data_IF_192253473934
#
_entry.id   IF_192253473934
#
_cell.length_a   1.000
_cell.length_b   1.000
_cell.length_c   1.000
_cell.angle_alpha   90.00
_cell.angle_beta   90.00
_cell.angle_gamma   90.00
#
_symmetry.space_group_name_H-M   'P 1'
#
loop_
_entity.id
_entity.type
_entity.pdbx_description
1 polymer ?
#
# COMPACT_ATOMS: atom_id res chain seq x y z
N UNK A 1 21.84 10.65 2.81
CA UNK A 1 21.49 11.96 2.80
C UNK A 1 22.66 12.94 3.45
N UNK A 2 23.27 12.52 4.26
CA UNK A 2 23.98 13.16 5.34
C UNK A 2 25.71 13.17 4.70
N UNK A 3 26.28 12.47 3.79
CA UNK A 3 26.97 12.17 2.99
C UNK A 3 26.72 13.40 1.58
N UNK A 4 25.38 13.57 0.95
CA UNK A 4 25.31 14.69 0.49
C UNK A 4 25.26 16.56 0.72
N UNK A 5 24.87 16.79 1.83
CA UNK A 5 24.89 17.40 2.78
C UNK A 5 26.60 17.88 3.29
N UNK A 6 27.10 16.90 3.31
CA UNK A 6 28.76 16.96 4.02
C UNK A 6 29.25 17.27 2.91
N UNK A 7 28.92 16.93 1.25
CA UNK A 7 29.68 16.96 0.63
C UNK A 7 29.90 18.35 -0.20
N UNK A 8 28.83 19.45 0.15
CA UNK A 8 27.87 20.40 0.00
C UNK A 8 29.15 21.62 1.35
N UNK A 9 28.97 21.31 2.27
CA UNK A 9 29.47 22.14 3.02
C UNK A 9 30.85 21.51 3.02
N UNK A 10 31.71 20.70 2.82
CA UNK A 10 33.37 20.39 3.47
C UNK A 10 33.81 20.81 1.73
N UNK A 11 33.47 19.80 0.54
CA UNK A 11 33.70 20.65 -0.73
C UNK A 11 32.93 21.43 -1.65
N UNK A 12 32.48 22.13 -1.46
CA UNK A 12 31.39 22.60 -2.36
C UNK A 12 30.89 22.61 -3.29
N UNK A 13 30.77 21.04 -3.96
CA UNK A 13 30.64 20.04 -4.93
C UNK A 13 29.35 19.35 -4.43
N UNK A 14 28.67 19.15 -5.72
CA UNK A 14 27.55 18.08 -6.13
C UNK A 14 27.98 17.13 -6.60
N UNK A 15 29.59 17.19 -6.40
CA UNK A 15 29.94 15.61 -8.01
C UNK A 15 29.92 14.38 -6.84
N UNK A 16 29.37 13.42 -7.32
CA UNK A 16 29.30 12.25 -6.63
C UNK A 16 30.30 11.21 -7.71
N UNK A 17 31.06 10.90 -6.33
CA UNK A 17 32.23 9.50 -6.51
C UNK A 17 32.32 8.67 -5.49
N UNK A 18 32.73 7.49 -5.72
CA UNK A 18 32.48 6.73 -4.64
C UNK A 18 33.71 7.14 -3.58
N UNK A 19 34.85 7.18 -4.25
CA UNK A 19 36.07 7.40 -3.87
C UNK A 19 35.81 8.51 -2.60
N UNK A 20 35.43 9.69 -3.21
CA UNK A 20 34.80 11.13 -2.40
C UNK A 20 33.69 10.77 -1.44
N UNK A 21 32.57 9.68 -2.00
CA UNK A 21 31.97 9.64 -0.95
C UNK A 21 32.75 8.36 0.24
N UNK A 22 33.03 7.64 -0.12
CA UNK A 22 34.08 6.97 1.12
C UNK A 22 34.97 7.52 1.91
N UNK A 23 35.75 8.73 1.51
CA UNK A 23 36.28 9.29 2.42
C UNK A 23 35.45 10.24 3.05
N UNK A 24 34.22 11.04 2.83
CA UNK A 24 33.65 11.88 3.90
C UNK A 24 32.47 10.82 4.71
N UNK A 25 32.10 9.41 4.08
CA UNK A 25 31.74 8.87 5.22
C UNK A 25 33.16 8.35 6.40
N UNK A 26 33.85 7.70 6.21
CA UNK A 26 35.35 7.55 7.08
C UNK A 26 35.46 8.64 7.51
N UNK A 27 35.75 10.15 7.48
CA UNK A 27 35.56 11.21 8.31
C UNK A 27 34.35 11.37 9.30
N UNK A 28 32.88 11.43 8.42
CA UNK A 28 31.64 11.56 9.32
C UNK A 28 31.75 9.91 10.71
N UNK A 29 32.10 8.95 10.15
CA UNK A 29 32.47 8.29 11.25
C UNK A 29 33.39 8.37 12.39
N UNK A 30 34.62 9.41 11.96
CA UNK A 30 35.76 9.41 13.15
C UNK A 30 35.41 10.32 13.70
N UNK A 31 34.43 11.58 13.24
CA UNK A 31 33.91 12.82 14.03
C UNK A 31 32.89 11.78 14.48
N UNK A 32 32.40 10.98 14.76
CA UNK A 32 31.06 10.10 15.53
C UNK A 32 29.85 10.87 15.05
N UNK A 33 30.03 11.54 13.86
CA UNK A 33 28.79 11.92 13.34
C UNK A 33 28.20 10.91 12.23
N UNK A 34 27.88 10.03 13.05
CA UNK A 34 27.13 8.65 12.62
C UNK A 34 26.30 8.05 13.45
N UNK A 35 25.28 7.91 12.55
CA UNK A 35 24.08 6.88 13.58
C UNK A 35 24.56 5.68 14.65
N UNK A 36 24.64 5.89 15.76
CA UNK A 36 24.39 4.73 16.77
C UNK A 36 23.57 3.84 16.16
N UNK A 37 23.91 2.37 16.31
CA UNK A 37 22.86 1.50 15.99
C UNK A 37 22.13 1.17 17.40
N UNK A 38 21.11 1.07 16.85
CA UNK A 38 20.10 0.56 18.39
C UNK A 38 20.42 -1.15 18.62
N UNK A 39 20.62 -1.02 19.92
CA UNK A 39 20.51 -2.65 20.36
C UNK A 39 19.21 -2.58 21.35
N UNK A 40 18.26 -3.24 20.14
CA UNK A 40 16.88 -3.08 20.68
C UNK A 40 16.84 -5.05 21.19
N UNK A 41 16.33 -5.10 22.12
CA UNK A 41 16.04 -6.40 22.32
C UNK A 41 14.86 -7.53 21.41
N UNK A 42 14.92 -8.50 22.02
CA UNK A 42 14.67 -9.89 21.11
C UNK A 42 13.13 -9.24 20.35
N UNK A 43 12.09 -8.74 21.32
CA UNK A 43 11.23 -8.56 21.51
C UNK A 43 10.60 -7.09 19.98
N UNK A 44 11.55 -5.96 20.29
CA UNK A 44 11.88 -5.08 19.35
C UNK A 44 12.31 -5.54 17.51
N UNK A 45 13.42 -6.20 18.15
CA UNK A 45 14.23 -6.89 16.63
C UNK A 45 13.12 -7.86 16.54
N UNK A 46 12.48 -8.69 16.96
CA UNK A 46 11.06 -9.22 16.15
C UNK A 46 10.17 -8.29 15.33
N UNK A 47 9.88 -7.42 15.99
CA UNK A 47 9.13 -6.32 15.18
C UNK A 47 9.42 -5.78 14.37
N UNK A 48 10.94 -5.50 14.35
CA UNK A 48 11.44 -4.71 13.32
C UNK A 48 11.72 -5.94 11.84
N UNK A 49 11.66 -7.08 12.10
CA UNK A 49 12.26 -7.75 11.01
C UNK A 49 10.47 -8.21 10.39
N UNK A 50 9.38 -8.07 11.01
CA UNK A 50 8.11 -8.70 10.89
C UNK A 50 7.36 -7.43 10.00
N UNK A 51 7.68 -5.76 10.01
CA UNK A 51 7.55 -4.58 9.45
C UNK A 51 8.42 -5.08 8.11
N UNK A 52 9.42 -4.96 7.93
CA UNK A 52 10.61 -5.07 6.92
C UNK A 52 9.86 -6.18 5.58
N UNK A 53 9.65 -7.00 6.25
CA UNK A 53 8.82 -8.13 5.79
C UNK A 53 6.98 -8.07 5.27
N UNK A 54 6.50 -7.64 6.31
CA UNK A 54 5.02 -6.53 5.70
C UNK A 54 5.40 -5.38 4.62
N UNK A 55 6.38 -4.76 4.55
CA UNK A 55 6.83 -3.65 3.67
C UNK A 55 6.78 -4.30 1.93
N UNK A 56 7.95 -5.45 2.02
CA UNK A 56 8.37 -6.15 1.06
C UNK A 56 6.63 -6.65 0.48
N UNK A 57 6.05 -7.76 1.37
CA UNK A 57 4.72 -7.58 0.66
C UNK A 57 3.68 -7.30 -0.03
N UNK A 58 3.90 -5.96 0.82
CA UNK A 58 2.70 -4.77 0.29
C UNK A 58 3.61 -4.30 -1.25
N UNK A 59 4.70 -4.37 -1.11
CA UNK A 59 5.33 -3.98 -2.75
C UNK A 59 5.17 -5.11 -3.66
N UNK A 60 5.03 -5.87 -3.20
CA UNK A 60 4.98 -7.47 -3.84
C UNK A 60 3.70 -7.34 -4.36
N UNK A 61 2.50 -7.48 -3.47
CA UNK A 61 0.74 -7.40 -3.56
C UNK A 61 0.61 -6.33 -5.06
N UNK A 62 1.11 -5.35 -4.73
CA UNK A 62 1.06 -3.92 -5.41
C UNK A 62 1.36 -4.11 -7.21
N UNK A 63 2.67 -4.34 -6.76
CA UNK A 63 3.25 -4.84 -8.48
C UNK A 63 2.71 -6.19 -9.20
N UNK A 64 2.20 -7.37 -8.46
CA UNK A 64 0.85 -8.52 -8.93
C UNK A 64 0.08 -7.52 -9.33
N UNK A 65 -0.67 -6.85 -8.70
CA UNK A 65 -2.11 -6.34 -9.42
C UNK A 65 -2.07 -5.00 -10.81
N UNK A 66 -0.10 -4.38 -10.75
CA UNK A 66 -0.30 -3.50 -11.85
C UNK A 66 0.06 -4.80 -13.42
N UNK A 67 0.62 -5.54 -12.83
CA UNK A 67 1.16 -6.59 -13.58
C UNK A 67 -0.91 -7.29 -14.28
N UNK A 68 -1.24 -8.25 -13.47
CA UNK A 68 -2.80 -8.22 -14.14
C UNK A 68 -3.49 -7.18 -14.80
N UNK A 69 -3.32 -5.87 -14.06
CA UNK A 69 -3.82 -4.85 -14.92
C UNK A 69 -3.54 -4.60 -16.17
N UNK A 70 -2.31 -5.22 -16.80
CA UNK A 70 -1.88 -4.09 -18.18
C UNK A 70 -1.57 -5.61 -18.82
N UNK A 71 -1.65 -6.39 -18.10
CA UNK A 71 -1.93 -7.98 -19.03
C UNK A 71 -3.42 -8.55 -19.21
N UNK A 72 -4.55 -7.88 -18.49
CA UNK A 72 -6.07 -7.73 -18.68
C UNK A 72 -5.96 -6.59 -19.83
N UNK A 73 -5.70 -5.44 -19.52
CA UNK A 73 -5.99 -4.51 -20.60
C UNK A 73 -5.41 -5.02 -21.89
N UNK A 74 -4.31 -5.60 -22.31
CA UNK A 74 -3.79 -6.09 -23.75
C UNK A 74 -4.73 -6.78 -23.83
N UNK A 75 -5.28 -7.84 -23.05
CA UNK A 75 -5.38 -9.38 -23.71
C UNK A 75 -7.24 -9.72 -23.28
N UNK A 76 -7.99 -8.69 -22.54
CA UNK A 76 -9.55 -8.81 -22.33
C UNK A 76 -9.80 -7.68 -21.50
N UNK A 77 -9.72 -6.14 -22.17
CA UNK A 77 -10.27 -5.10 -21.44
C UNK A 77 -11.13 -5.32 -20.37
N UNK A 78 -12.57 -5.76 -21.54
CA UNK A 78 -13.74 -5.88 -21.45
C UNK A 78 -14.13 -6.11 -19.63
N UNK A 79 -13.05 -7.02 -19.09
CA UNK A 79 -13.31 -7.52 -17.79
C UNK A 79 -13.13 -6.53 -16.85
N UNK A 80 -12.59 -6.00 -17.06
CA UNK A 80 -11.80 -4.57 -16.03
C UNK A 80 -13.06 -3.23 -15.88
N UNK A 81 -13.81 -3.60 -16.66
CA UNK A 81 -15.43 -2.63 -16.26
C UNK A 81 -16.23 -3.00 -15.77
N UNK A 82 -16.37 -4.63 -15.12
CA UNK A 82 -16.71 -4.94 -14.67
C UNK A 82 -17.78 -5.09 -12.92
N UNK A 83 -16.50 -4.07 -12.38
CA UNK A 83 -16.68 -3.54 -11.26
C UNK A 83 -15.84 -2.24 -11.35
N UNK A 84 -16.51 -0.86 -10.58
CA UNK A 84 -15.76 -0.01 -10.19
C UNK A 84 -14.86 0.15 -9.85
N UNK A 85 -14.41 -1.24 -8.86
CA UNK A 85 -13.37 -1.09 -8.07
C UNK A 85 -12.92 -2.84 -8.44
N UNK A 86 -12.29 -3.29 -9.23
CA UNK A 86 -11.82 -5.38 -9.69
C UNK A 86 -10.90 -5.16 -8.39
N UNK A 87 -9.92 -4.74 -8.06
CA UNK A 87 -8.85 -5.30 -7.22
C UNK A 87 -9.48 -5.45 -6.02
N UNK A 88 -10.67 -4.57 -5.25
CA UNK A 88 -10.68 -4.86 -4.39
C UNK A 88 -12.29 -5.54 -3.74
N UNK A 89 -13.03 -5.96 -5.37
CA UNK A 89 -14.04 -6.92 -5.30
C UNK A 89 -13.64 -8.04 -4.94
N UNK A 90 -14.08 -9.05 -3.96
CA UNK A 90 -13.95 -10.74 -3.88
C UNK A 90 -14.72 -11.17 -4.56
N UNK A 91 -15.87 -10.78 -5.57
CA UNK A 91 -16.84 -11.00 -6.52
C UNK A 91 -16.00 -11.61 -8.04
N UNK A 92 -15.25 -10.41 -8.05
CA UNK A 92 -14.57 -10.13 -9.41
C UNK A 92 -13.42 -10.61 -9.59
N UNK A 93 -12.55 -10.87 -8.08
CA UNK A 93 -11.59 -11.76 -8.35
C UNK A 93 -11.99 -13.42 -8.42
N UNK A 94 -12.88 -13.79 -7.54
CA UNK A 94 -13.46 -15.07 -7.74
C UNK A 94 -14.04 -15.44 -9.07
N UNK A 95 -14.72 -14.52 -9.66
CA UNK A 95 -15.09 -14.93 -11.19
C UNK A 95 -13.99 -14.87 -11.86
N UNK A 96 -13.01 -14.08 -12.09
CA UNK A 96 -11.76 -13.64 -12.83
C UNK A 96 -11.07 -15.45 -12.66
N UNK A 97 -10.70 -15.88 -11.07
CA UNK A 97 -10.11 -16.78 -10.99
C UNK A 97 -10.86 -18.14 -11.68
N UNK A 98 -12.07 -18.10 -11.40
CA UNK A 98 -13.14 -19.39 -12.29
C UNK A 98 -12.88 -19.07 -13.99
N UNK A 99 -12.52 -18.08 -14.43
CA UNK A 99 -12.27 -18.27 -15.65
C UNK A 99 -10.91 -18.16 -16.15
N UNK A 100 -9.72 -17.89 -15.91
CA UNK A 100 -8.32 -17.77 -15.72
C UNK A 100 -8.05 -19.39 -15.77
N UNK A 101 -8.69 -20.08 -14.37
CA UNK A 101 -8.51 -21.73 -14.49
C UNK A 101 -9.06 -22.83 -15.80
N UNK A 102 -10.12 -22.25 -16.18
CA UNK A 102 -10.86 -23.13 -17.16
C UNK A 102 -10.77 -22.47 -18.73
N UNK A 103 -10.22 -21.49 -19.24
CA UNK A 103 -10.48 -20.62 -20.48
C UNK A 103 -9.41 -21.38 -21.19
N UNK A 104 -8.11 -21.44 -20.88
CA UNK A 104 -6.78 -21.88 -21.64
C UNK A 104 -6.48 -20.63 -22.33
N UNK A 105 -6.65 -19.40 -22.08
CA UNK A 105 -6.64 -18.56 -23.05
C UNK A 105 -7.38 -18.00 -24.14
N UNK A 106 -8.70 -18.54 -23.88
CA UNK A 106 -10.00 -18.29 -24.45
C UNK A 106 -11.32 -18.53 -23.67
N UNK A 107 -11.10 -17.13 -23.37
CA UNK A 107 -12.56 -16.78 -22.08
C UNK A 107 -14.10 -16.95 -22.87
N UNK A 108 -14.02 -17.04 -24.20
CA UNK A 108 -15.18 -17.16 -24.99
C UNK A 108 -15.41 -18.30 -24.71
N UNK A 109 -14.66 -19.85 -24.44
CA UNK A 109 -14.97 -21.11 -24.42
C UNK A 109 -16.35 -20.82 -23.07
N UNK A 110 -16.32 -20.64 -22.34
CA UNK A 110 -16.98 -20.74 -21.04
C UNK A 110 -18.61 -19.55 -21.66
N UNK A 111 -18.42 -19.02 -22.63
CA UNK A 111 -20.08 -18.67 -23.31
C UNK A 111 -20.78 -19.81 -23.69
N UNK A 112 -20.28 -21.29 -23.54
CA UNK A 112 -21.30 -22.20 -24.00
C UNK A 112 -22.15 -22.62 -22.24
N UNK A 113 -21.81 -21.87 -21.27
CA UNK A 113 -22.22 -22.51 -20.00
C UNK A 113 -23.66 -21.42 -19.69
N UNK A 114 -24.43 -21.79 -19.11
CA UNK A 114 -25.26 -20.62 -18.55
C UNK A 114 -24.48 -19.80 -17.79
N UNK A 115 -25.79 -18.59 -16.97
CA UNK A 115 -24.89 -18.02 -16.12
C UNK A 115 -25.21 -18.23 -15.20
N UNK A 116 -26.07 -18.93 -14.99
CA UNK A 116 -26.30 -19.45 -13.58
C UNK A 116 -25.36 -20.65 -12.97
N UNK A 117 -24.92 -21.62 -14.35
CA UNK A 117 -23.55 -22.28 -14.07
C UNK A 117 -22.35 -21.22 -13.37
N UNK A 118 -22.15 -20.73 -14.10
CA UNK A 118 -21.29 -19.87 -13.85
C UNK A 118 -21.36 -19.30 -13.05
N UNK A 119 -22.15 -18.23 -12.27
CA UNK A 119 -22.98 -17.86 -11.07
C UNK A 119 -22.25 -19.30 -9.44
N UNK A 120 -22.78 -20.56 -10.01
CA UNK A 120 -22.37 -21.10 -9.03
C UNK A 120 -21.55 -21.49 -8.60
N UNK A 121 -20.59 -21.61 -9.94
CA UNK A 121 -19.19 -22.50 -9.57
C UNK A 121 -18.26 -20.61 -8.94
N UNK A 122 -18.88 -19.24 -9.47
CA UNK A 122 -18.03 -18.15 -8.81
C UNK A 122 -18.13 -17.85 -7.54
N UNK A 123 -19.43 -18.45 -6.69
CA UNK A 123 -20.32 -18.50 -5.47
C UNK A 123 -19.34 -19.53 -4.64
N UNK A 124 -19.29 -20.52 -4.82
CA UNK A 124 -18.16 -21.74 -4.44
C UNK A 124 -16.64 -21.62 -4.62
N UNK A 125 -16.31 -20.33 -5.19
CA UNK A 125 -14.53 -19.80 -4.96
C UNK A 125 -14.68 -18.53 -4.47
N UNK A 126 -15.40 -17.83 -4.03
CA UNK A 126 -15.94 -16.29 -3.14
C UNK A 126 -14.92 -16.68 -2.06
N UNK A 127 -15.40 -17.96 -1.33
CA UNK A 127 -14.27 -17.61 0.10
C UNK A 127 -13.03 -17.64 -0.19
N UNK A 128 -12.60 -17.96 -1.12
CA UNK A 128 -10.95 -17.60 -1.35
C UNK A 128 -10.42 -16.52 -1.23
N UNK A 129 -11.54 -15.31 -1.61
CA UNK A 129 -10.99 -14.28 -1.78
C UNK A 129 -11.87 -13.39 -0.50
N UNK A 130 -11.87 -14.24 0.80
CA UNK A 130 -12.55 -13.63 1.70
C UNK A 130 -14.23 -12.73 1.50
N UNK A 131 -14.75 -12.99 0.15
CA UNK A 131 -16.02 -12.77 0.09
C UNK A 131 -17.03 -13.49 0.75
N UNK A 132 -18.54 -13.24 1.13
CA UNK A 132 -19.18 -13.92 1.78
C UNK A 132 -20.69 -13.69 0.96
N UNK A 133 -20.88 -12.15 0.37
CA UNK A 133 -21.76 -11.73 -0.02
C UNK A 133 -21.85 -11.36 -1.66
N UNK A 134 -22.48 -12.45 -2.12
CA UNK A 134 -22.63 -12.74 -3.28
C UNK A 134 -23.54 -11.13 -4.03
N UNK A 135 -22.53 -10.18 -5.18
CA UNK A 135 -23.14 -9.36 -6.03
C UNK A 135 -23.34 -9.94 -7.11
N UNK A 136 -24.59 -10.23 -7.82
CA UNK A 136 -24.96 -10.75 -8.99
C UNK A 136 -24.34 -9.90 -10.00
N UNK A 137 -24.37 -8.54 -9.78
CA UNK A 137 -24.23 -7.91 -11.21
C UNK A 137 -23.09 -7.99 -11.38
N UNK A 138 -21.88 -8.23 -10.80
CA UNK A 138 -20.24 -8.13 -11.03
C UNK A 138 -20.39 -9.06 -11.36
N UNK A 139 -21.04 -10.46 -11.10
CA UNK A 139 -20.63 -11.57 -11.82
C UNK A 139 -21.24 -11.75 -13.27
N UNK A 140 -21.93 -11.31 -13.45
CA UNK A 140 -23.14 -11.08 -14.66
C UNK A 140 -22.04 -10.24 -15.30
N UNK A 141 -21.60 -9.41 -14.74
CA UNK A 141 -20.88 -8.15 -16.17
C UNK A 141 -19.38 -8.82 -16.64
N UNK A 142 -18.91 -9.67 -15.47
CA UNK A 142 -17.94 -10.58 -16.07
C UNK A 142 -18.39 -11.61 -16.90
N UNK A 143 -19.38 -12.46 -16.97
CA UNK A 143 -19.88 -13.31 -18.17
C UNK A 143 -20.30 -12.87 -19.34
N UNK A 144 -20.79 -11.37 -19.19
CA UNK A 144 -21.18 -10.44 -20.18
C UNK A 144 -19.29 -10.52 -20.91
N UNK A 145 -18.55 -10.10 -20.27
CA UNK A 145 -17.01 -10.11 -20.67
C UNK A 145 -16.20 -11.00 -21.49
N UNK A 146 -16.71 -12.09 -21.13
CA UNK A 146 -16.32 -13.40 -22.06
C UNK A 146 -16.03 -13.36 -23.49
N UNK A 147 -17.12 -12.33 -23.82
CA UNK A 147 -17.30 -12.59 -25.79
C UNK A 147 -16.46 -11.32 -25.79
N UNK A 148 -16.09 -10.82 -25.20
CA UNK A 148 -15.12 -9.11 -25.32
C UNK A 148 -14.48 -9.17 -26.49
N UNK A 149 -14.64 -8.76 -27.50
CA UNK A 149 -14.32 -8.74 -29.18
C UNK A 149 -12.73 -7.74 -28.96
N UNK A 150 -12.56 -6.81 -27.94
CA UNK A 150 -11.38 -6.20 -27.54
C UNK A 150 -10.38 -6.79 -27.29
N UNK A 151 -9.11 -6.26 -27.24
CA UNK A 151 -7.93 -6.69 -26.94
C UNK A 151 -6.95 -7.46 -28.20
N UNK A 152 -5.47 -7.71 -27.84
CA UNK A 152 -4.49 -8.03 -28.82
C UNK A 152 -4.41 -9.51 -28.87
N UNK A 153 -5.50 -10.11 -29.52
CA UNK A 153 -5.77 -11.81 -30.18
C UNK A 153 -4.80 -12.25 -29.67
N UNK A 154 -3.60 -12.04 -30.81
CA UNK A 154 -2.67 -12.60 -30.90
C UNK A 154 -1.31 -13.18 -29.28
N UNK A 155 -1.89 -12.12 -28.46
CA UNK A 155 -1.43 -12.09 -26.87
C UNK A 155 -2.25 -12.78 -25.89
N UNK A 156 -3.52 -12.78 -26.55
CA UNK A 156 -4.36 -13.32 -25.55
C UNK A 156 -4.29 -14.37 -24.85
N UNK A 157 -3.91 -15.83 -25.49
CA UNK A 157 -3.74 -16.68 -24.73
C UNK A 157 -2.88 -17.03 -23.88
N UNK A 158 -1.61 -16.64 -24.24
CA UNK A 158 -0.19 -16.41 -23.04
C UNK A 158 -0.38 -15.27 -21.82
N UNK A 159 -1.13 -13.91 -22.28
CA UNK A 159 -1.26 -13.23 -21.39
C UNK A 159 -2.35 -13.66 -20.58
N UNK A 160 -3.39 -14.35 -20.66
CA UNK A 160 -4.37 -14.75 -19.58
C UNK A 160 -3.56 -16.22 -19.13
N UNK A 161 -3.10 -17.00 -19.60
CA UNK A 161 -2.28 -17.98 -18.83
C UNK A 161 -1.19 -17.05 -17.19
N UNK A 162 -0.42 -16.42 -17.91
CA UNK A 162 0.43 -15.57 -16.89
C UNK A 162 -0.34 -15.14 -15.83
N UNK A 163 -1.65 -13.95 -16.34
CA UNK A 163 -2.41 -13.35 -15.66
C UNK A 163 -3.46 -14.39 -14.21
N UNK A 164 -3.53 -16.09 -14.51
CA UNK A 164 -3.58 -16.61 -13.84
C UNK A 164 -2.98 -17.36 -12.71
N UNK A 165 -1.31 -17.11 -12.94
CA UNK A 165 0.28 -17.02 -12.30
C UNK A 165 -0.43 -16.38 -11.75
N UNK A 166 0.03 -14.36 -11.76
CA UNK A 166 0.07 -13.45 -11.46
C UNK A 166 -1.44 -12.73 -10.05
N UNK A 167 -2.16 -13.68 -10.85
CA UNK A 167 -3.61 -13.92 -9.46
C UNK A 167 -3.24 -14.63 -8.37
N UNK A 168 -2.46 -15.95 -8.49
CA UNK A 168 -2.44 -16.36 -7.29
C UNK A 168 -1.13 -16.26 -6.66
N UNK A 169 -0.21 -15.77 -7.40
CA UNK A 169 0.88 -15.00 -6.48
C UNK A 169 0.55 -13.80 -5.67
N UNK A 170 -0.88 -12.55 -6.34
CA UNK A 170 -1.15 -12.08 -5.51
C UNK A 170 -2.00 -12.47 -4.36
N UNK A 171 -2.98 -13.19 -4.71
CA UNK A 171 -3.70 -13.89 -3.64
C UNK A 171 -2.52 -14.47 -2.32
N UNK A 172 -1.79 -15.30 -2.91
CA UNK A 172 -0.75 -15.96 -2.03
C UNK A 172 0.04 -14.78 -1.09
N UNK A 173 0.65 -14.07 -1.61
CA UNK A 173 0.93 -12.38 -1.00
C UNK A 173 0.40 -12.04 -0.03
N UNK A 174 -0.72 -11.43 -0.72
CA UNK A 174 -2.15 -10.73 0.61
C UNK A 174 -2.41 -12.07 1.66
N UNK A 175 -2.61 -13.10 1.72
CA UNK A 175 -2.44 -14.49 2.89
C UNK A 175 -1.45 -13.93 3.71
N UNK A 176 -0.43 -13.89 2.76
CA UNK A 176 1.20 -13.67 3.75
C UNK A 176 1.30 -12.45 4.40
N UNK A 177 0.88 -11.33 4.09
CA UNK A 177 0.63 -9.85 4.84
C UNK A 177 -0.43 -10.44 5.59
N UNK A 178 -1.62 -10.27 6.01
CA UNK A 178 -2.40 -10.52 6.66
C UNK A 178 -1.91 -11.38 7.84
N UNK A 179 -0.90 -13.03 7.96
CA UNK A 179 -0.47 -13.25 8.78
C UNK A 179 0.66 -12.15 9.03
N UNK A 180 1.67 -11.66 8.49
CA UNK A 180 2.47 -10.64 9.26
C UNK A 180 1.86 -10.11 10.07
N UNK A 181 0.44 -8.81 9.60
CA UNK A 181 0.14 -8.38 10.34
C UNK A 181 -0.15 -8.57 11.65
N UNK A 182 -0.54 -9.76 11.32
CA UNK A 182 -1.50 -10.31 12.97
C UNK A 182 -0.31 -10.91 13.91
N UNK A 183 1.43 -10.97 13.53
CA UNK A 183 1.99 -11.31 14.50
C UNK A 183 2.48 -10.16 14.55
N UNK A 184 2.98 -8.76 13.89
CA UNK A 184 2.85 -7.77 14.74
C UNK A 184 2.04 -7.21 15.55
N UNK A 185 0.38 -7.50 15.67
CA UNK A 185 -0.33 -7.33 16.75
C UNK A 185 0.15 -7.97 17.71
N UNK A 186 0.85 -9.47 17.50
CA UNK A 186 1.19 -10.15 18.54
C UNK A 186 2.28 -9.55 19.42
N UNK A 187 3.01 -8.82 18.81
CA UNK A 187 4.33 -8.15 19.70
C UNK A 187 3.93 -6.94 20.01
N UNK A 188 2.98 -6.58 19.66
CA UNK A 188 1.99 -4.85 20.71
C UNK A 188 1.76 -5.56 21.86
N UNK A 189 0.97 -6.75 21.99
CA UNK A 189 0.37 -7.15 23.02
C UNK A 189 1.33 -7.43 23.87
N UNK A 190 2.42 -8.09 23.61
CA UNK A 190 3.81 -8.90 24.46
C UNK A 190 4.47 -7.65 24.96
N UNK A 191 4.32 -6.61 24.15
CA UNK A 191 4.76 -5.18 24.92
C UNK A 191 4.05 -4.44 25.52
N UNK A 192 2.41 -4.76 25.67
CA UNK A 192 1.60 -4.00 25.97
C UNK A 192 1.62 -2.54 25.95
N UNK A 193 1.48 -2.63 24.80
CA UNK A 193 1.62 -1.42 23.61
C UNK A 193 0.29 -0.94 23.05
N UNK A 194 -0.36 -2.42 23.06
CA UNK A 194 -2.20 -2.25 22.05
C UNK A 194 -3.02 -1.42 22.57
N UNK A 195 -3.69 -1.20 23.80
CA UNK A 195 -4.39 -0.37 24.36
C UNK A 195 -3.84 1.47 24.38
N UNK A 196 -2.63 1.34 24.56
CA UNK A 196 -1.97 2.38 24.51
C UNK A 196 -2.40 3.27 22.69
N UNK A 197 -1.70 2.50 21.78
CA UNK A 197 -1.84 3.29 20.34
C UNK A 197 -2.97 2.77 20.00
N UNK A 198 -4.30 2.28 20.83
CA UNK A 198 -5.45 2.39 20.36
C UNK A 198 -6.33 3.44 20.95
N UNK A 199 -5.92 3.98 21.89
CA UNK A 199 -6.35 5.16 22.06
C UNK A 199 -6.18 6.39 21.17
N UNK A 200 -5.03 6.41 20.35
CA UNK A 200 -4.76 7.29 19.74
C UNK A 200 -5.99 7.19 18.37
N UNK A 201 -7.08 8.64 17.70
CA UNK A 201 -7.75 8.50 16.76
C UNK A 201 -7.66 8.42 15.58
N UNK A 202 -7.96 7.19 15.14
CA UNK A 202 -7.17 6.61 13.87
C UNK A 202 -6.11 6.43 13.27
N UNK A 203 -5.66 5.44 14.43
CA UNK A 203 -4.49 4.67 14.57
C UNK A 203 -4.62 3.38 14.97
N UNK A 204 -4.68 2.34 14.09
CA UNK A 204 -4.87 0.94 14.21
C UNK A 204 -3.87 0.16 14.64
N UNK A 205 -3.93 -0.83 14.98
CA UNK A 205 -3.11 -1.89 16.09
C UNK A 205 -1.73 -2.06 15.09
N UNK A 206 -2.42 -1.76 13.80
CA UNK A 206 -1.40 -2.77 12.68
C UNK A 206 -0.52 -1.75 11.92
N UNK A 207 -1.30 -0.13 11.89
CA UNK A 207 -0.55 0.86 11.34
C UNK A 207 0.49 1.13 12.77
N UNK A 208 0.33 1.30 14.20
CA UNK A 208 1.17 1.71 15.09
C UNK A 208 2.05 0.50 15.35
N UNK A 209 1.92 -0.43 15.08
CA UNK A 209 2.88 -1.93 14.44
C UNK A 209 3.94 -1.80 13.55
N UNK A 210 3.23 -0.95 12.66
CA UNK A 210 4.24 -0.65 11.74
C UNK A 210 5.47 0.51 11.97
N UNK A 211 3.97 1.42 12.16
CA UNK A 211 5.18 2.57 13.32
C UNK A 211 6.28 2.27 13.82
N UNK A 212 6.46 1.31 14.61
CA UNK A 212 7.07 0.81 15.99
C UNK A 212 8.26 0.12 15.46
N UNK A 213 7.98 -0.81 14.53
CA UNK A 213 8.55 -1.59 13.76
C UNK A 213 9.75 -0.74 12.76
N UNK A 214 9.52 0.19 11.84
CA UNK A 214 10.64 1.12 11.51
C UNK A 214 10.99 2.04 12.79
N UNK A 215 10.44 2.33 13.48
CA UNK A 215 11.11 3.36 15.14
C UNK A 215 11.98 2.88 16.15
N UNK A 216 11.76 1.55 16.03
CA UNK A 216 12.03 0.51 17.53
C UNK A 216 11.52 1.29 18.59
N UNK A 217 11.63 1.05 19.60
CA UNK A 217 11.87 1.44 21.41
C UNK A 217 11.34 3.35 21.27
N UNK A 218 9.84 3.20 21.27
CA UNK A 218 10.39 4.66 21.58
C UNK A 218 10.79 5.85 23.02
N UNK A 219 10.90 5.19 24.26
CA UNK A 219 11.65 5.59 25.14
C UNK A 219 12.83 5.46 24.79
N UNK A 220 13.83 5.17 23.97
CA UNK A 220 15.04 5.34 23.27
C UNK A 220 15.33 7.18 23.11
N UNK A 221 14.08 7.91 22.51
CA UNK A 221 14.68 9.04 22.06
C UNK A 221 14.32 10.30 23.58
N UNK A 222 15.30 11.41 23.61
CA UNK A 222 14.88 12.03 24.62
C UNK A 222 13.49 13.16 24.84
N UNK A 223 13.40 12.75 23.36
CA UNK A 223 12.15 14.32 23.73
C UNK A 223 11.13 13.28 22.07
N UNK A 224 10.00 13.63 21.92
CA UNK A 224 8.97 12.69 20.87
C UNK A 224 9.46 13.92 19.58
N UNK A 225 9.93 15.06 19.68
CA UNK A 225 10.89 15.37 18.43
C UNK A 225 11.64 15.17 17.69
N UNK A 226 12.59 14.45 18.55
CA UNK A 226 13.64 13.56 18.17
C UNK A 226 13.08 12.13 17.70
N UNK A 227 12.24 11.33 17.91
CA UNK A 227 11.76 10.46 17.58
C UNK A 227 10.65 11.08 16.23
N UNK A 228 10.10 12.36 16.12
CA UNK A 228 9.69 12.58 14.46
C UNK A 228 10.89 12.79 13.66
N UNK A 229 11.67 13.23 13.92
CA UNK A 229 13.07 13.76 13.31
C UNK A 229 13.69 12.66 12.87
N UNK A 230 13.64 11.58 13.27
CA UNK A 230 14.05 10.08 12.91
C UNK A 230 13.08 9.91 11.98
N UNK A 231 11.61 9.56 12.43
CA UNK A 231 10.88 9.60 11.47
C UNK A 231 11.03 9.95 9.48
N UNK A 232 12.03 10.92 9.58
CA UNK A 232 12.55 11.98 8.61
C UNK A 232 11.33 12.71 8.04
N UNK A 233 10.16 12.83 9.26
CA UNK A 233 9.54 14.22 9.27
C UNK A 233 10.28 15.28 10.17
N UNK A 234 10.33 16.51 9.50
CA UNK A 234 11.05 17.55 10.36
C UNK A 234 9.49 18.33 9.87
N UNK A 235 8.18 18.70 11.42
CA UNK A 235 7.89 20.20 11.71
C UNK A 235 8.49 21.18 11.40
N UNK A 236 8.11 22.21 10.49
CA UNK A 236 8.46 23.17 10.15
C UNK A 236 7.55 24.21 11.21
N UNK A 237 8.58 25.18 11.96
CA UNK A 237 7.50 26.05 12.96
C UNK A 237 7.37 27.43 11.59
N UNK A 238 6.07 27.48 11.17
CA UNK A 238 5.72 28.62 10.09
C UNK A 238 5.82 29.80 10.87
N UNK A 239 6.94 30.22 11.53
CA UNK A 239 6.97 31.77 12.29
C UNK A 239 8.19 32.83 11.26
N UNK A 240 7.43 33.74 10.56
CA UNK A 240 8.13 34.63 10.58
C UNK A 240 7.72 36.34 11.14
N UNK A 241 8.70 36.50 11.74
CA UNK A 241 8.38 37.83 12.54
C UNK A 241 7.23 37.56 13.36
N UNK A 242 6.21 38.03 13.78
CA UNK A 242 4.75 38.12 14.45
C UNK A 242 3.81 37.49 14.11
N UNK A 243 4.23 36.53 13.17
CA UNK A 243 3.43 35.90 12.82
C UNK A 243 3.93 34.33 13.32
N UNK A 244 2.73 33.56 13.52
CA UNK A 244 2.84 32.05 13.86
C UNK A 244 1.54 31.17 13.27
N UNK A 245 2.10 30.76 11.88
CA UNK A 245 0.64 30.11 11.09
C UNK A 245 0.93 28.62 11.88
N UNK A 246 -0.37 27.71 10.67
CA UNK A 246 0.10 26.62 11.26
C UNK A 246 1.35 25.74 10.75
N UNK A 247 1.48 24.85 11.52
CA UNK A 247 2.97 24.48 11.26
C UNK A 247 2.93 23.50 10.11
N UNK A 248 3.78 23.61 9.35
CA UNK A 248 3.49 22.71 8.33
C UNK A 248 4.59 21.37 8.03
N UNK A 249 4.48 20.18 8.15
CA UNK A 249 4.79 18.64 8.01
C UNK A 249 5.62 19.01 6.67
N UNK A 250 7.24 19.31 6.63
CA UNK A 250 8.28 19.63 5.50
C UNK A 250 8.92 17.82 5.35
N UNK A 251 9.41 17.13 4.35
CA UNK A 251 10.35 16.48 4.07
C UNK A 251 11.13 17.02 4.80
N UNK A 252 12.14 15.91 5.71
CA UNK A 252 13.20 16.16 6.53
C UNK A 252 14.82 14.92 5.34
N UNK A 253 15.52 15.69 5.74
CA UNK A 253 17.24 15.05 5.05
C UNK A 253 17.02 13.45 5.36
N UNK A 254 16.22 12.80 5.62
CA UNK A 254 16.37 11.40 6.13
C UNK A 254 15.06 10.64 5.16
N UNK A 255 14.58 11.45 4.22
CA UNK A 255 13.55 11.07 3.41
C UNK A 255 13.35 9.51 2.41
N UNK A 256 14.76 8.67 2.85
CA UNK A 256 14.19 7.85 2.14
C UNK A 256 13.14 6.54 2.86
N UNK A 257 12.56 7.16 4.26
CA UNK A 257 11.06 6.88 4.97
C UNK A 257 9.72 7.35 4.72
N UNK A 258 9.82 8.70 3.67
CA UNK A 258 8.85 9.25 3.33
C UNK A 258 7.78 8.56 2.64
N UNK A 259 8.30 7.38 1.82
CA UNK A 259 7.29 6.51 1.12
C UNK A 259 6.53 5.51 1.92
N UNK A 260 7.25 5.54 3.37
CA UNK A 260 6.73 4.23 4.02
C UNK A 260 5.72 4.22 5.26
N UNK A 261 5.42 6.14 5.77
CA UNK A 261 4.81 6.50 6.92
C UNK A 261 2.97 7.06 6.40
N UNK A 262 3.19 6.98 4.79
CA UNK A 262 1.44 7.98 4.24
C UNK A 262 0.50 6.77 3.87
N UNK A 263 1.21 5.18 4.27
CA UNK A 263 -0.17 4.66 3.95
C UNK A 263 -0.95 3.99 5.09
N UNK A 264 -0.80 4.73 6.33
CA UNK A 264 -1.11 4.15 7.72
C UNK A 264 -1.98 5.28 7.75
N UNK A 265 -2.84 6.70 7.10
CA UNK A 265 -3.75 7.43 7.42
C UNK A 265 -4.15 7.49 6.22
N UNK A 266 -5.52 7.11 6.04
CA UNK A 266 -6.59 7.23 4.59
C UNK A 266 -7.41 5.84 4.49
N UNK A 267 -8.18 5.84 5.43
CA UNK A 267 -9.49 5.09 4.64
C UNK A 267 -10.59 5.55 5.83
N UNK A 268 -11.47 6.71 5.90
CA UNK A 268 -12.64 6.75 5.86
C UNK A 268 -13.41 7.02 5.17
N UNK A 269 -13.99 6.01 4.85
CA UNK A 269 -15.39 6.10 3.54
C UNK A 269 -16.28 7.51 3.96
N UNK A 270 -16.93 8.11 2.72
CA UNK A 270 -17.74 9.08 3.23
C UNK A 270 -19.12 8.44 3.58
N UNK A 271 -19.69 8.78 4.47
CA UNK A 271 -21.10 8.11 4.87
C UNK A 271 -21.77 9.48 4.45
N UNK A 272 -23.21 9.23 4.08
CA UNK A 272 -24.04 9.62 3.17
C UNK A 272 -25.00 10.21 4.01
N UNK A 273 -25.19 11.08 3.85
CA UNK A 273 -26.19 12.29 4.45
C UNK A 273 -26.21 13.36 5.03
N UNK A 274 -25.90 14.62 4.69
CA UNK A 274 -26.88 15.64 4.81
C UNK A 274 -26.64 17.17 3.78
N UNK A 275 -27.55 16.50 2.65
CA UNK A 275 -27.93 17.50 1.72
C UNK A 275 -28.08 19.03 1.80
N UNK A 276 -27.59 19.88 2.29
CA UNK A 276 -28.49 21.33 2.64
C UNK A 276 -28.40 21.71 1.08
N UNK A 277 -29.40 22.86 0.58
CA UNK A 277 -29.96 23.11 -0.52
C UNK A 277 -29.13 24.14 -0.32
N UNK A 278 -28.67 24.49 -1.82
CA UNK A 278 -28.25 26.33 -1.96
C UNK A 278 -29.13 27.14 -1.69
N UNK A 279 -28.87 28.29 -0.81
CA UNK A 279 -29.95 29.86 -1.38
C UNK A 279 -29.73 29.81 -2.77
N UNK A 280 -30.77 30.34 -3.13
CA UNK A 280 -31.35 30.84 -4.32
C UNK A 280 -31.26 32.49 -4.14
N UNK A 281 -29.95 33.02 -4.87
CA UNK A 281 -29.83 34.32 -4.76
C UNK A 281 -30.20 35.09 -6.10
N UNK A 282 -31.27 35.76 -5.73
CA UNK A 282 -31.98 36.69 -6.07
C UNK A 282 -31.35 38.19 -7.50
N UNK A 283 -31.14 38.01 -8.04
CA UNK A 283 -31.34 39.42 -8.92
C UNK A 283 -29.60 40.79 -9.21
N UNK A 284 -29.66 40.87 -10.05
CA UNK A 284 -30.52 41.88 -11.12
C UNK A 284 -30.17 41.50 -12.82
N UNK A 285 -31.01 41.68 -13.15
CA UNK A 285 -31.11 42.54 -15.14
C UNK A 285 -30.23 43.57 -15.46
N UNK A 286 -29.63 43.48 -16.37
CA UNK A 286 -29.06 44.47 -17.50
C UNK A 286 -28.89 43.56 -18.66
#
# INVERSE_FOLDING_TARGET
MLVGKARETEDYTRDKSDDKDAVVIARLVAQLHCYVPERADETWARLRQLGARRERLLVEATACVHQLRDLLECAWPGVLDAAAYPFGSSNWCAALSVVLKRCDGHPERLSRWTLARFESVVVKELPRWGGLRRRRAIIEAVFTALVDPNGVWAQRRGALERAGWVLQDWQATTQRVAQVEARMVEVLDELELTDLVTSIPGLSAVGAAAILAETGDPTRFDSPRALVKHAGLCPRENTSGNFCGRPQISPGPASAATGRLASGLGSSAPQPGDVRPLPISDYPRR
#
